data_IF_850482427026
#
_entry.id   IF_850482427026
#
_cell.length_a   1.000
_cell.length_b   1.000
_cell.length_c   1.000
_cell.angle_alpha   90.00
_cell.angle_beta   90.00
_cell.angle_gamma   90.00
#
_symmetry.space_group_name_H-M   'P 1'
#
loop_
_entity.id
_entity.type
_entity.pdbx_description
1 polymer ?
#
# COMPACT_ATOMS: atom_id res chain seq x y z
N UNK A 1 -9.51 -8.24 3.61
CA UNK A 1 -10.93 -8.17 3.65
C UNK A 1 -12.19 -8.71 2.60
N UNK A 2 -13.25 -9.18 3.32
CA UNK A 2 -14.07 -9.46 2.44
C UNK A 2 -15.29 -8.64 2.53
N UNK A 3 -16.12 -8.42 1.63
CA UNK A 3 -17.03 -7.69 1.89
C UNK A 3 -18.05 -8.39 2.13
N UNK A 4 -19.27 -7.94 2.92
CA UNK A 4 -20.30 -8.94 3.28
C UNK A 4 -21.17 -8.91 2.46
N UNK A 5 -22.07 -10.42 2.54
CA UNK A 5 -22.76 -10.76 1.65
C UNK A 5 -24.20 -10.32 2.12
N UNK A 6 -25.21 -10.11 0.87
CA UNK A 6 -26.99 -8.84 1.51
C UNK A 6 -27.26 -9.45 2.82
N UNK A 7 -27.36 -10.85 3.22
CA UNK A 7 -28.04 -10.98 4.37
C UNK A 7 -26.88 -11.02 5.56
N UNK A 8 -25.75 -10.77 5.53
CA UNK A 8 -24.90 -10.04 6.29
C UNK A 8 -24.80 -9.33 6.84
N UNK A 9 -24.38 -8.82 8.11
CA UNK A 9 -24.36 -7.56 8.86
C UNK A 9 -23.46 -6.70 8.12
N UNK A 10 -24.43 -5.31 8.18
CA UNK A 10 -23.67 -4.03 6.75
C UNK A 10 -23.63 -3.14 7.89
N UNK A 11 -23.68 -3.30 8.99
CA UNK A 11 -23.19 -1.79 10.33
C UNK A 11 -21.31 -1.77 10.31
N UNK A 12 -20.80 -1.17 10.78
CA UNK A 12 -19.66 -0.22 11.34
C UNK A 12 -18.98 -1.59 11.79
N UNK A 13 -17.25 -1.55 11.02
CA UNK A 13 -16.79 -2.51 11.43
C UNK A 13 -15.11 -1.77 11.86
N UNK A 14 -15.26 -2.60 12.85
CA UNK A 14 -13.36 -1.92 13.08
C UNK A 14 -12.54 -2.67 12.26
N UNK A 15 -11.08 -1.68 11.58
CA UNK A 15 -10.31 -2.60 11.27
C UNK A 15 -8.96 -1.73 10.82
N UNK A 16 -7.95 -2.92 11.46
CA UNK A 16 -6.78 -1.88 11.54
C UNK A 16 -5.84 -2.53 10.31
N UNK A 17 -5.24 -1.99 9.30
CA UNK A 17 -4.41 -2.21 8.45
C UNK A 17 -3.02 -1.69 8.58
N UNK A 18 -2.17 -3.17 9.00
CA UNK A 18 -0.91 -3.52 9.20
C UNK A 18 0.14 -3.65 7.81
N UNK A 19 0.56 -2.96 7.63
CA UNK A 19 1.91 -3.05 6.24
C UNK A 19 3.23 -3.20 6.79
N UNK A 20 3.79 -4.38 6.14
CA UNK A 20 5.10 -4.54 6.68
C UNK A 20 6.15 -3.75 5.70
N UNK A 21 6.71 -2.35 5.90
CA UNK A 21 7.18 -1.57 4.44
C UNK A 21 8.69 -1.53 5.19
N UNK A 22 9.94 -1.39 4.12
CA UNK A 22 11.14 -1.82 4.10
C UNK A 22 11.59 -0.54 4.83
N UNK A 23 12.89 -0.28 5.39
CA UNK A 23 13.28 0.60 5.51
C UNK A 23 13.24 2.02 4.58
N UNK A 24 13.53 3.10 4.98
CA UNK A 24 13.81 4.01 3.59
C UNK A 24 14.45 3.84 2.83
N UNK A 25 15.92 3.70 3.70
CA UNK A 25 16.94 3.64 2.73
C UNK A 25 17.63 2.25 1.98
N UNK A 26 16.38 1.23 1.82
CA UNK A 26 16.18 -0.02 1.52
C UNK A 26 15.79 0.34 0.07
N UNK A 27 16.81 0.53 -1.12
CA UNK A 27 16.39 -0.12 -2.37
C UNK A 27 15.75 -1.26 -2.84
N UNK A 28 14.73 -0.78 -3.55
CA UNK A 28 13.75 -2.11 -4.05
C UNK A 28 14.17 -2.33 -5.16
N UNK A 29 14.46 -3.72 -5.78
CA UNK A 29 14.96 -4.10 -7.08
C UNK A 29 13.98 -5.00 -7.44
N UNK A 30 13.28 -5.22 -8.54
CA UNK A 30 12.90 -6.43 -8.95
C UNK A 30 14.16 -7.77 -9.61
N UNK A 31 13.42 -9.08 -8.86
CA UNK A 31 14.92 -10.23 -9.19
C UNK A 31 15.78 -10.45 -10.69
N UNK A 32 14.68 -9.55 -11.79
CA UNK A 32 15.13 -10.05 -12.81
C UNK A 32 15.83 -8.13 -13.27
N UNK A 33 15.70 -7.60 -12.61
CA UNK A 33 15.84 -5.83 -12.90
C UNK A 33 15.58 -5.52 -13.56
N UNK A 34 14.29 -5.84 -14.22
CA UNK A 34 13.22 -5.39 -15.41
C UNK A 34 13.23 -3.93 -15.39
N UNK A 35 12.91 -2.81 -14.34
CA UNK A 35 12.81 -2.05 -14.14
C UNK A 35 13.26 -1.03 -13.26
N UNK A 36 14.01 0.11 -13.05
CA UNK A 36 14.86 1.11 -12.68
C UNK A 36 15.13 0.65 -11.33
N UNK A 37 15.94 0.73 -10.27
CA UNK A 37 16.09 0.50 -8.30
C UNK A 37 15.07 2.07 -8.15
N UNK A 38 14.15 1.80 -7.25
CA UNK A 38 13.57 2.63 -6.46
C UNK A 38 13.70 2.75 -5.08
N UNK A 39 13.96 3.69 -4.07
CA UNK A 39 14.14 3.60 -2.74
C UNK A 39 12.51 3.16 -2.27
N UNK A 40 12.43 3.00 -0.98
CA UNK A 40 11.10 2.22 -0.28
C UNK A 40 10.32 4.01 0.04
N UNK A 41 11.15 4.58 0.44
CA UNK A 41 11.04 6.21 0.54
C UNK A 41 10.40 6.50 -0.71
N UNK A 42 11.07 6.51 -1.75
CA UNK A 42 10.48 7.57 -3.23
C UNK A 42 9.28 7.14 -3.38
N UNK A 43 9.14 5.03 -3.13
CA UNK A 43 7.99 4.00 -3.63
C UNK A 43 6.78 4.72 -2.68
N UNK A 44 6.89 5.12 -1.05
CA UNK A 44 5.83 5.01 -0.77
C UNK A 44 5.40 6.87 -0.53
N UNK A 45 5.96 7.62 -0.98
CA UNK A 45 5.90 9.14 -1.35
C UNK A 45 4.61 9.30 -2.84
N UNK A 46 5.16 8.29 -3.45
CA UNK A 46 4.60 8.55 -4.70
C UNK A 46 3.46 7.71 -4.31
N UNK A 47 2.90 6.74 -3.85
CA UNK A 47 1.89 5.86 -3.55
C UNK A 47 0.99 6.85 -2.48
N UNK A 48 1.56 8.01 -1.57
CA UNK A 48 0.48 8.92 -0.64
C UNK A 48 -0.22 9.80 -1.31
N UNK A 49 0.82 10.28 -2.80
CA UNK A 49 0.93 11.39 -3.99
C UNK A 49 -0.41 10.84 -4.54
N UNK A 50 -0.58 9.72 -4.72
CA UNK A 50 -1.22 8.93 -5.79
C UNK A 50 -2.69 8.97 -5.33
N UNK A 51 -2.64 8.62 -4.04
CA UNK A 51 -4.02 8.74 -3.05
C UNK A 51 -4.58 9.84 -2.85
N UNK A 52 -4.11 10.71 -2.72
CA UNK A 52 -4.20 12.14 -2.06
C UNK A 52 -4.03 13.48 -2.88
N UNK A 53 -2.96 13.48 -3.96
CA UNK A 53 -3.56 14.21 -4.98
C UNK A 53 -4.60 15.23 -5.28
N UNK A 54 -4.94 14.43 -5.38
CA UNK A 54 -6.71 15.08 -5.48
C UNK A 54 -7.56 15.38 -4.65
N UNK A 55 -6.95 15.87 -3.81
CA UNK A 55 -7.95 16.93 -2.40
C UNK A 55 -8.27 18.39 -3.20
#
# INVERSE_FOLDING_TARGET
MRNPLPHEYQGPRYSLAFFCQANKDVEILGPQRKYPPISAEDYLQQRIQANFAKG
#
